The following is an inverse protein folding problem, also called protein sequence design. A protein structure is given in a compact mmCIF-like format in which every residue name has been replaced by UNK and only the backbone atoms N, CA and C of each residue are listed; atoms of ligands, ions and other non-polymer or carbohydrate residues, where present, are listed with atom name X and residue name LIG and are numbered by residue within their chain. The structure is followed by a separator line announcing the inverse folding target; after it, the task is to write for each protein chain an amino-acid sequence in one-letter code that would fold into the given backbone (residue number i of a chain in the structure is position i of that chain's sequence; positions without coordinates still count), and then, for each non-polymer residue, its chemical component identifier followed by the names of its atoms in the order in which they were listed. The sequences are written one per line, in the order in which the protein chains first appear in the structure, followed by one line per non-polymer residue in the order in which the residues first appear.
data_IF_757930671374
#
_entry.id   IF_757930671374
#
_cell.length_a   1.000
_cell.length_b   1.000
_cell.length_c   1.000
_cell.angle_alpha   90.00
_cell.angle_beta   90.00
_cell.angle_gamma   90.00
#
_symmetry.space_group_name_H-M   'P 1'
#
loop_
_entity.id
_entity.type
_entity.pdbx_description
1 polymer ?
2 non-polymer ?
3 non-polymer ?
4 water ?
#
# COMPACT_ATOMS: atom_id res chain seq x y z
N UNK A 1 -16.45 23.11 10.93
CA UNK A 1 -15.30 22.53 10.24
C UNK A 1 -15.23 21.05 10.66
N UNK A 2 -16.06 20.31 9.94
CA UNK A 2 -15.95 18.84 10.02
C UNK A 2 -15.78 18.15 8.65
N UNK A 3 -15.45 16.88 8.79
CA UNK A 3 -14.61 16.08 7.93
C UNK A 3 -15.22 14.69 7.89
N UNK A 4 -16.38 14.61 7.30
CA UNK A 4 -17.23 13.40 7.28
C UNK A 4 -16.99 12.61 6.01
N UNK A 5 -16.58 11.34 6.10
CA UNK A 5 -16.38 10.56 4.93
C UNK A 5 -17.70 10.14 4.31
N UNK A 6 -17.68 9.98 3.01
CA UNK A 6 -18.73 9.29 2.34
C UNK A 6 -18.12 8.17 1.51
N UNK A 7 -18.94 7.21 1.13
CA UNK A 7 -18.46 6.15 0.18
C UNK A 7 -17.78 6.67 -1.09
N UNK A 8 -18.09 7.90 -1.52
CA UNK A 8 -17.37 8.52 -2.65
C UNK A 8 -15.88 8.83 -2.33
N UNK A 9 -15.45 8.91 -1.06
CA UNK A 9 -14.03 9.00 -0.77
C UNK A 9 -13.21 7.72 -0.94
N UNK A 10 -13.88 6.61 -1.23
CA UNK A 10 -13.18 5.38 -1.59
C UNK A 10 -12.34 4.85 -0.42
N UNK A 11 -12.80 5.05 0.80
CA UNK A 11 -12.11 4.45 1.97
C UNK A 11 -12.45 2.93 2.18
N UNK A 12 -11.41 2.10 2.28
CA UNK A 12 -11.61 0.69 2.50
C UNK A 12 -10.74 0.23 3.70
N UNK A 13 -11.20 -0.91 4.21
CA UNK A 13 -10.55 -1.53 5.37
C UNK A 13 -10.45 -3.03 5.26
N UNK A 14 -9.36 -3.66 5.75
CA UNK A 14 -9.34 -5.14 5.70
C UNK A 14 -10.22 -5.63 6.84
N UNK A 15 -10.86 -6.79 6.62
CA UNK A 15 -11.51 -7.46 7.78
C UNK A 15 -10.59 -7.67 8.98
N UNK A 16 -9.32 -7.94 8.75
CA UNK A 16 -8.30 -8.28 9.73
C UNK A 16 -7.82 -7.06 10.48
N UNK A 17 -8.25 -5.86 10.11
CA UNK A 17 -7.73 -4.61 10.73
C UNK A 17 -8.58 -4.38 11.95
N UNK A 18 -9.83 -3.93 11.75
CA UNK A 18 -10.74 -3.77 12.90
C UNK A 18 -10.98 -5.12 13.58
N UNK A 19 -10.78 -6.23 12.88
CA UNK A 19 -10.88 -7.56 13.45
C UNK A 19 -9.69 -8.07 14.25
N UNK A 20 -8.61 -7.28 14.36
CA UNK A 20 -7.42 -7.76 15.07
C UNK A 20 -7.73 -7.90 16.57
N UNK A 21 -7.54 -9.16 17.00
CA UNK A 21 -7.82 -9.46 18.44
C UNK A 21 -6.77 -8.98 19.41
N UNK A 22 -5.64 -8.50 18.98
CA UNK A 22 -4.64 -7.97 19.92
C UNK A 22 -3.65 -9.00 20.44
N UNK A 23 -3.54 -10.16 19.85
CA UNK A 23 -2.42 -11.07 20.12
C UNK A 23 -1.15 -10.51 19.57
N UNK A 24 -0.10 -10.35 20.34
CA UNK A 24 1.22 -9.80 19.85
C UNK A 24 2.24 -10.88 20.27
N UNK A 25 3.53 -10.74 19.93
CA UNK A 25 4.53 -11.75 20.26
C UNK A 25 4.61 -12.00 21.77
N UNK A 26 4.16 -11.06 22.60
CA UNK A 26 4.28 -11.20 24.04
C UNK A 26 2.94 -11.25 24.78
N UNK A 27 1.79 -11.43 24.13
CA UNK A 27 0.55 -11.29 24.92
C UNK A 27 -0.64 -11.94 24.24
N UNK A 28 -1.60 -12.28 25.08
CA UNK A 28 -2.84 -12.89 24.55
C UNK A 28 -3.80 -11.89 23.96
N UNK A 29 -4.81 -12.41 23.24
CA UNK A 29 -5.86 -11.51 22.68
C UNK A 29 -6.51 -10.71 23.79
N UNK A 30 -6.80 -9.43 23.55
CA UNK A 30 -7.51 -8.54 24.49
C UNK A 30 -8.97 -8.27 24.05
N UNK A 31 -9.28 -8.75 22.83
CA UNK A 31 -10.64 -8.57 22.31
C UNK A 31 -11.15 -9.86 21.73
N UNK A 32 -12.46 -10.04 21.82
CA UNK A 32 -13.14 -11.18 21.15
C UNK A 32 -13.16 -11.02 19.65
N UNK A 33 -13.30 -12.11 18.94
CA UNK A 33 -13.37 -12.17 17.48
C UNK A 33 -14.62 -11.45 17.00
N UNK A 34 -14.51 -10.72 15.91
CA UNK A 34 -15.65 -10.03 15.32
C UNK A 34 -16.22 -10.91 14.22
N UNK A 35 -17.52 -11.02 14.10
CA UNK A 35 -18.11 -11.54 12.85
C UNK A 35 -17.89 -10.63 11.67
N UNK A 36 -17.35 -11.08 10.55
CA UNK A 36 -17.28 -10.28 9.33
C UNK A 36 -18.53 -9.45 9.00
N UNK A 37 -19.69 -10.07 9.29
CA UNK A 37 -20.92 -9.28 8.87
C UNK A 37 -21.12 -8.12 9.87
N UNK A 38 -20.74 -8.19 11.12
CA UNK A 38 -20.75 -7.07 12.04
C UNK A 38 -19.78 -5.96 11.62
N UNK A 39 -18.58 -6.37 11.22
CA UNK A 39 -17.59 -5.39 10.72
C UNK A 39 -18.10 -4.68 9.49
N UNK A 40 -18.68 -5.40 8.55
CA UNK A 40 -19.26 -4.76 7.34
C UNK A 40 -20.28 -3.72 7.74
N UNK A 41 -21.21 -4.04 8.62
CA UNK A 41 -22.24 -3.12 9.07
C UNK A 41 -21.62 -1.92 9.75
N UNK A 42 -20.65 -2.14 10.66
CA UNK A 42 -20.11 -0.97 11.45
C UNK A 42 -19.30 -0.05 10.57
N UNK A 43 -18.57 -0.63 9.64
CA UNK A 43 -17.73 0.21 8.72
C UNK A 43 -18.64 0.97 7.79
N UNK A 44 -19.75 0.38 7.32
CA UNK A 44 -20.69 1.13 6.47
C UNK A 44 -21.23 2.30 7.27
N UNK A 45 -21.56 2.10 8.56
CA UNK A 45 -22.07 3.29 9.29
C UNK A 45 -21.05 4.41 9.47
N UNK A 46 -19.77 4.09 9.46
CA UNK A 46 -18.74 5.14 9.64
C UNK A 46 -18.46 5.83 8.32
N UNK A 47 -18.97 5.34 7.19
CA UNK A 47 -18.75 6.06 5.93
C UNK A 47 -17.75 5.33 5.02
N UNK A 48 -17.35 4.11 5.34
CA UNK A 48 -16.45 3.45 4.44
C UNK A 48 -17.12 3.05 3.13
N UNK A 49 -16.33 2.80 2.10
CA UNK A 49 -16.83 2.39 0.78
C UNK A 49 -16.74 0.90 0.60
N UNK A 50 -15.83 0.22 1.30
CA UNK A 50 -15.78 -1.24 1.11
C UNK A 50 -14.81 -1.98 2.04
N UNK A 51 -14.71 -3.26 1.87
CA UNK A 51 -13.83 -4.01 2.77
C UNK A 51 -12.96 -4.89 1.87
N UNK A 52 -11.93 -5.50 2.43
CA UNK A 52 -11.05 -6.47 1.75
C UNK A 52 -10.84 -7.67 2.63
N UNK A 53 -10.27 -8.75 2.11
CA UNK A 53 -10.22 -9.92 2.98
C UNK A 53 -9.04 -10.77 2.53
N UNK A 54 -8.44 -11.54 3.45
CA UNK A 54 -7.76 -12.78 3.13
C UNK A 54 -8.79 -13.90 3.06
N UNK A 55 -8.50 -14.90 2.21
CA UNK A 55 -9.34 -16.13 2.23
C UNK A 55 -9.69 -16.54 3.66
N UNK A 56 -8.74 -16.68 4.54
CA UNK A 56 -8.94 -17.29 5.88
C UNK A 56 -9.59 -16.31 6.82
N UNK A 57 -9.71 -15.01 6.47
CA UNK A 57 -10.50 -14.12 7.29
C UNK A 57 -12.01 -14.40 7.17
N UNK A 58 -12.37 -14.82 5.97
CA UNK A 58 -13.76 -14.93 5.58
C UNK A 58 -14.25 -16.37 5.81
N UNK A 59 -13.43 -17.36 5.43
CA UNK A 59 -13.73 -18.77 5.52
C UNK A 59 -12.68 -19.44 6.38
N UNK A 60 -13.03 -19.94 7.54
CA UNK A 60 -12.09 -20.61 8.45
C UNK A 60 -11.30 -21.68 7.74
N UNK A 61 -10.01 -21.66 7.96
CA UNK A 61 -9.08 -22.62 7.43
C UNK A 61 -9.65 -24.02 7.75
N UNK A 62 -9.69 -24.83 6.71
CA UNK A 62 -10.18 -26.20 6.73
C UNK A 62 -11.66 -26.41 6.57
N UNK A 63 -12.42 -25.31 6.49
CA UNK A 63 -13.84 -25.36 6.16
C UNK A 63 -14.21 -26.31 5.04
N UNK A 64 -15.28 -27.07 5.27
CA UNK A 64 -15.89 -27.85 4.17
C UNK A 64 -16.56 -26.96 3.13
N UNK A 65 -16.78 -27.51 1.95
CA UNK A 65 -17.38 -26.71 0.85
C UNK A 65 -18.77 -26.24 1.27
N UNK A 66 -19.41 -26.96 2.18
CA UNK A 66 -20.74 -26.58 2.68
C UNK A 66 -20.66 -25.36 3.58
N UNK A 67 -19.72 -25.36 4.52
CA UNK A 67 -19.43 -24.24 5.40
C UNK A 67 -18.92 -23.07 4.55
N UNK A 68 -18.07 -23.32 3.57
CA UNK A 68 -17.53 -22.27 2.73
C UNK A 68 -18.75 -21.54 2.16
N UNK A 69 -19.67 -22.25 1.58
CA UNK A 69 -20.72 -21.56 0.79
C UNK A 69 -21.60 -20.75 1.73
N UNK A 70 -21.77 -21.16 2.96
CA UNK A 70 -22.47 -20.51 4.03
C UNK A 70 -21.91 -19.13 4.49
N UNK A 71 -20.58 -19.21 4.68
CA UNK A 71 -19.80 -18.02 5.05
C UNK A 71 -19.92 -16.99 3.96
N UNK A 72 -19.81 -17.41 2.72
CA UNK A 72 -19.86 -16.49 1.58
C UNK A 72 -21.28 -15.96 1.50
N UNK A 73 -22.31 -16.82 1.57
CA UNK A 73 -23.68 -16.25 1.49
C UNK A 73 -23.99 -15.23 2.56
N UNK A 74 -23.64 -15.44 3.81
CA UNK A 74 -23.86 -14.45 4.85
C UNK A 74 -23.13 -13.14 4.53
N UNK A 75 -21.92 -13.33 3.99
CA UNK A 75 -21.08 -12.12 3.70
C UNK A 75 -21.75 -11.27 2.65
N UNK A 76 -22.07 -11.90 1.54
CA UNK A 76 -22.81 -11.32 0.42
C UNK A 76 -24.12 -10.66 0.82
N UNK A 77 -24.90 -11.30 1.70
CA UNK A 77 -26.05 -10.56 2.25
C UNK A 77 -25.63 -9.29 2.95
N UNK A 78 -24.57 -9.28 3.78
CA UNK A 78 -24.22 -8.00 4.44
C UNK A 78 -23.81 -6.94 3.42
N UNK A 79 -23.08 -7.30 2.37
CA UNK A 79 -22.71 -6.31 1.34
C UNK A 79 -23.96 -5.77 0.62
N UNK A 80 -24.90 -6.69 0.29
CA UNK A 80 -26.15 -6.22 -0.32
C UNK A 80 -26.92 -5.27 0.59
N UNK A 81 -26.86 -5.53 1.89
CA UNK A 81 -27.66 -4.76 2.85
C UNK A 81 -27.01 -3.38 3.02
N UNK A 82 -25.71 -3.23 2.77
CA UNK A 82 -25.02 -1.97 3.15
C UNK A 82 -24.58 -1.15 1.94
N UNK A 83 -24.58 -1.80 0.76
CA UNK A 83 -23.94 -1.19 -0.42
C UNK A 83 -22.40 -1.19 -0.35
N UNK A 84 -21.75 -1.94 0.53
CA UNK A 84 -20.31 -2.02 0.63
C UNK A 84 -19.77 -2.83 -0.55
N UNK A 85 -18.61 -2.43 -1.05
CA UNK A 85 -17.94 -3.17 -2.10
C UNK A 85 -16.76 -3.96 -1.59
N UNK A 86 -16.21 -4.84 -2.42
CA UNK A 86 -14.98 -5.57 -2.17
C UNK A 86 -13.99 -5.34 -3.31
N UNK A 87 -13.14 -4.32 -3.17
CA UNK A 87 -12.28 -3.94 -4.31
C UNK A 87 -11.03 -4.77 -4.42
N UNK A 88 -10.67 -5.45 -3.31
CA UNK A 88 -9.38 -6.14 -3.28
C UNK A 88 -9.56 -7.37 -2.41
N UNK A 89 -8.82 -8.41 -2.82
CA UNK A 89 -8.73 -9.61 -2.00
C UNK A 89 -7.28 -10.12 -2.02
N UNK A 90 -6.98 -10.98 -1.08
CA UNK A 90 -5.63 -11.54 -0.96
C UNK A 90 -5.68 -12.90 -0.32
N UNK A 91 -4.54 -13.60 -0.22
CA UNK A 91 -4.45 -14.94 0.30
C UNK A 91 -3.72 -14.93 1.61
N UNK A 92 -4.11 -15.65 2.63
CA UNK A 92 -3.23 -15.91 3.80
C UNK A 92 -2.21 -17.04 3.44
N UNK A 93 -0.95 -16.63 3.12
CA UNK A 93 0.16 -17.61 2.97
C UNK A 93 1.18 -17.39 4.08
N UNK A 94 0.70 -17.03 5.31
CA UNK A 94 1.64 -16.74 6.37
C UNK A 94 1.27 -17.36 7.72
N UNK A 95 0.01 -17.56 8.05
CA UNK A 95 -0.38 -17.99 9.41
C UNK A 95 -0.11 -19.48 9.69
N UNK A 96 -0.63 -20.34 8.84
CA UNK A 96 -0.52 -21.79 9.06
C UNK A 96 0.93 -22.21 9.16
N UNK A 97 1.28 -23.10 10.11
CA UNK A 97 2.64 -23.62 10.23
C UNK A 97 3.24 -24.15 8.94
N UNK A 98 2.46 -24.70 8.00
CA UNK A 98 2.98 -25.23 6.73
C UNK A 98 3.75 -24.16 5.96
N UNK A 99 3.37 -22.85 6.22
CA UNK A 99 4.03 -21.73 5.53
C UNK A 99 5.25 -21.17 6.27
N UNK A 100 5.80 -21.93 7.22
CA UNK A 100 6.90 -21.38 8.10
C UNK A 100 8.15 -20.99 7.31
N UNK A 101 8.44 -21.59 6.13
CA UNK A 101 9.53 -21.22 5.26
C UNK A 101 9.07 -20.52 3.98
N UNK A 102 7.81 -20.11 3.92
CA UNK A 102 7.31 -19.35 2.77
C UNK A 102 6.16 -20.11 2.15
N UNK A 103 5.61 -19.48 1.11
CA UNK A 103 4.53 -20.12 0.27
C UNK A 103 5.16 -20.40 -1.11
N UNK A 104 5.30 -19.31 -1.90
CA UNK A 104 5.82 -19.47 -3.26
C UNK A 104 7.32 -19.77 -3.30
N UNK A 105 8.05 -19.44 -2.25
CA UNK A 105 9.51 -19.73 -2.23
C UNK A 105 9.93 -20.65 -1.07
N UNK A 106 9.00 -21.41 -0.54
CA UNK A 106 9.28 -22.46 0.41
C UNK A 106 10.33 -23.43 -0.20
N UNK A 107 11.28 -23.94 0.59
CA UNK A 107 12.23 -24.87 0.04
C UNK A 107 11.49 -26.18 -0.39
N UNK A 108 10.45 -26.59 0.34
CA UNK A 108 9.76 -27.81 -0.04
C UNK A 108 8.88 -27.57 -1.27
N UNK A 109 9.11 -28.33 -2.32
CA UNK A 109 8.32 -28.11 -3.53
C UNK A 109 6.83 -28.32 -3.28
N UNK A 110 6.48 -29.31 -2.44
CA UNK A 110 5.04 -29.68 -2.31
C UNK A 110 4.29 -28.47 -1.70
N UNK A 111 4.98 -27.82 -0.83
CA UNK A 111 4.40 -26.60 -0.17
C UNK A 111 4.13 -25.52 -1.20
N UNK A 112 5.13 -25.29 -2.06
CA UNK A 112 4.98 -24.27 -3.11
C UNK A 112 3.77 -24.61 -4.01
N UNK A 113 3.56 -25.89 -4.35
CA UNK A 113 2.40 -26.26 -5.18
C UNK A 113 1.08 -26.00 -4.46
N UNK A 114 1.06 -26.34 -3.16
CA UNK A 114 -0.08 -26.10 -2.29
C UNK A 114 -0.34 -24.60 -2.21
N UNK A 115 0.72 -23.74 -2.01
CA UNK A 115 0.50 -22.30 -1.98
C UNK A 115 -0.22 -21.78 -3.23
N UNK A 116 0.16 -22.25 -4.41
CA UNK A 116 -0.44 -21.81 -5.67
C UNK A 116 -1.91 -22.28 -5.76
N UNK A 117 -2.14 -23.56 -5.36
CA UNK A 117 -3.55 -24.01 -5.37
C UNK A 117 -4.45 -23.21 -4.41
N UNK A 118 -3.92 -22.89 -3.23
CA UNK A 118 -4.70 -22.08 -2.27
C UNK A 118 -4.99 -20.70 -2.81
N UNK A 119 -4.01 -20.06 -3.46
CA UNK A 119 -4.15 -18.76 -4.12
C UNK A 119 -5.20 -18.76 -5.21
N UNK A 120 -5.10 -19.75 -6.16
CA UNK A 120 -6.00 -19.79 -7.30
C UNK A 120 -7.44 -19.93 -6.86
N UNK A 121 -7.73 -20.74 -5.85
CA UNK A 121 -9.06 -20.90 -5.30
C UNK A 121 -9.62 -19.54 -4.82
N UNK A 122 -8.77 -18.74 -4.16
CA UNK A 122 -9.24 -17.45 -3.70
C UNK A 122 -9.34 -16.43 -4.83
N UNK A 123 -8.59 -16.51 -5.92
CA UNK A 123 -8.79 -15.59 -7.06
C UNK A 123 -10.19 -15.77 -7.64
N UNK A 124 -10.64 -17.05 -7.79
CA UNK A 124 -11.99 -17.30 -8.25
C UNK A 124 -13.00 -16.63 -7.34
N UNK A 125 -12.85 -16.77 -6.03
CA UNK A 125 -13.80 -16.07 -5.10
C UNK A 125 -13.72 -14.59 -5.23
N UNK A 126 -12.54 -13.98 -5.26
CA UNK A 126 -12.35 -12.56 -5.39
C UNK A 126 -13.11 -12.04 -6.60
N UNK A 127 -12.92 -12.62 -7.75
CA UNK A 127 -13.63 -12.29 -9.02
C UNK A 127 -15.16 -12.33 -8.82
N UNK A 128 -15.66 -13.40 -8.18
CA UNK A 128 -17.09 -13.51 -7.86
C UNK A 128 -17.60 -12.33 -7.08
N UNK A 129 -16.81 -11.89 -6.12
CA UNK A 129 -17.23 -10.79 -5.23
C UNK A 129 -16.91 -9.45 -5.83
N UNK A 130 -16.33 -9.44 -7.04
CA UNK A 130 -16.12 -8.18 -7.76
C UNK A 130 -14.79 -7.49 -7.54
N UNK A 131 -13.81 -8.17 -6.94
CA UNK A 131 -12.56 -7.44 -6.65
C UNK A 131 -11.87 -7.09 -7.95
N UNK A 132 -11.24 -5.96 -8.07
CA UNK A 132 -10.42 -5.62 -9.23
C UNK A 132 -8.96 -5.87 -9.10
N UNK A 133 -8.47 -5.95 -7.83
CA UNK A 133 -7.05 -6.07 -7.49
C UNK A 133 -6.86 -7.27 -6.60
N UNK A 134 -5.82 -8.04 -6.87
CA UNK A 134 -5.51 -9.19 -6.00
C UNK A 134 -4.15 -8.87 -5.37
N UNK A 135 -4.05 -8.75 -4.06
CA UNK A 135 -2.73 -8.43 -3.44
C UNK A 135 -1.96 -9.70 -3.07
N UNK A 136 -0.62 -9.65 -3.20
CA UNK A 136 0.29 -10.72 -2.77
C UNK A 136 1.25 -10.09 -1.77
N UNK A 137 1.21 -10.41 -0.48
CA UNK A 137 2.18 -10.01 0.55
C UNK A 137 2.98 -11.32 0.89
N UNK A 138 4.22 -11.47 0.45
CA UNK A 138 4.94 -12.72 0.76
C UNK A 138 5.70 -12.46 2.09
N UNK A 139 4.92 -12.42 3.19
CA UNK A 139 5.57 -12.17 4.49
C UNK A 139 6.45 -13.34 4.99
N UNK A 140 6.29 -14.57 4.48
CA UNK A 140 7.09 -15.71 4.90
C UNK A 140 8.20 -16.00 3.88
N UNK A 141 8.34 -15.27 2.82
CA UNK A 141 9.35 -15.47 1.79
C UNK A 141 10.64 -14.77 2.22
N UNK A 142 11.66 -15.53 2.69
CA UNK A 142 12.93 -14.85 3.17
C UNK A 142 13.65 -15.88 4.07
N UNK A 143 14.40 -15.32 5.02
CA UNK A 143 15.36 -16.18 5.76
C UNK A 143 15.79 -15.44 7.05
N UNK A 144 16.21 -16.28 8.02
CA UNK A 144 16.93 -15.73 9.21
C UNK A 144 18.43 -15.95 9.10
N UNK A 145 18.88 -16.77 8.16
CA UNK A 145 20.29 -17.13 8.04
C UNK A 145 20.69 -17.22 6.56
N UNK A 146 21.98 -17.01 6.27
CA UNK A 146 22.38 -16.87 4.86
C UNK A 146 22.32 -18.18 4.07
N UNK A 147 22.55 -19.35 4.65
CA UNK A 147 22.62 -20.63 3.90
C UNK A 147 21.25 -21.23 3.65
N UNK A 148 20.21 -20.72 4.32
CA UNK A 148 18.85 -21.30 4.27
C UNK A 148 18.16 -21.06 2.95
N UNK A 149 18.54 -20.01 2.20
CA UNK A 149 17.78 -19.57 1.02
C UNK A 149 18.78 -19.16 -0.06
N UNK A 150 18.85 -19.84 -1.19
CA UNK A 150 19.58 -19.26 -2.34
C UNK A 150 18.68 -18.21 -2.95
N UNK A 151 19.05 -16.91 -2.90
CA UNK A 151 18.04 -15.95 -3.38
C UNK A 151 17.84 -15.99 -4.90
N UNK A 152 18.80 -16.30 -5.74
CA UNK A 152 18.53 -16.49 -7.20
C UNK A 152 17.51 -17.59 -7.44
N UNK A 153 17.70 -18.72 -6.73
CA UNK A 153 16.74 -19.78 -6.91
C UNK A 153 15.38 -19.33 -6.41
N UNK A 154 15.36 -18.66 -5.28
CA UNK A 154 14.08 -18.21 -4.72
C UNK A 154 13.42 -17.20 -5.69
N UNK A 155 14.10 -16.28 -6.32
CA UNK A 155 13.44 -15.41 -7.34
C UNK A 155 12.94 -16.14 -8.57
N UNK A 156 13.71 -17.19 -8.97
CA UNK A 156 13.18 -18.06 -9.99
C UNK A 156 11.81 -18.64 -9.57
N UNK A 157 11.71 -19.17 -8.36
CA UNK A 157 10.42 -19.75 -7.90
C UNK A 157 9.35 -18.67 -7.74
N UNK A 158 9.78 -17.46 -7.38
CA UNK A 158 8.78 -16.41 -7.21
C UNK A 158 8.26 -16.01 -8.59
N UNK A 159 9.17 -15.88 -9.54
CA UNK A 159 8.75 -15.53 -10.90
C UNK A 159 7.82 -16.64 -11.45
N UNK A 160 8.20 -17.92 -11.22
CA UNK A 160 7.40 -19.03 -11.71
C UNK A 160 5.98 -18.94 -11.16
N UNK A 161 5.79 -18.63 -9.89
CA UNK A 161 4.51 -18.57 -9.21
C UNK A 161 3.68 -17.47 -9.84
N UNK A 162 4.26 -16.25 -9.95
CA UNK A 162 3.49 -15.15 -10.51
C UNK A 162 3.19 -15.38 -12.01
N UNK A 163 4.08 -15.90 -12.78
CA UNK A 163 3.75 -16.25 -14.18
C UNK A 163 2.58 -17.23 -14.27
N UNK A 164 2.58 -18.32 -13.50
CA UNK A 164 1.44 -19.25 -13.48
C UNK A 164 0.14 -18.51 -13.07
N UNK A 165 0.23 -17.63 -12.09
CA UNK A 165 -0.98 -16.90 -11.72
C UNK A 165 -1.51 -16.02 -12.89
N UNK A 166 -0.59 -15.43 -13.65
CA UNK A 166 -0.88 -14.56 -14.78
C UNK A 166 -1.47 -15.46 -15.89
N UNK A 167 -0.89 -16.66 -16.05
CA UNK A 167 -1.46 -17.61 -17.06
C UNK A 167 -2.89 -17.95 -16.69
N UNK A 168 -3.15 -18.24 -15.43
CA UNK A 168 -4.48 -18.62 -14.93
C UNK A 168 -5.52 -17.53 -15.25
N UNK A 169 -5.24 -16.31 -14.82
CA UNK A 169 -6.15 -15.18 -15.03
C UNK A 169 -6.50 -14.96 -16.49
N UNK A 170 -5.51 -15.02 -17.36
CA UNK A 170 -5.71 -14.73 -18.78
C UNK A 170 -6.49 -15.94 -19.41
N UNK A 171 -6.23 -17.14 -18.95
CA UNK A 171 -6.96 -18.28 -19.50
C UNK A 171 -8.41 -18.21 -19.07
N UNK A 172 -8.68 -17.70 -17.88
CA UNK A 172 -10.08 -17.61 -17.39
C UNK A 172 -10.74 -16.36 -17.96
N UNK A 173 -10.02 -15.48 -18.62
CA UNK A 173 -10.62 -14.22 -19.04
C UNK A 173 -11.01 -13.24 -17.89
N UNK A 174 -10.36 -13.32 -16.76
CA UNK A 174 -10.68 -12.46 -15.62
C UNK A 174 -10.08 -11.07 -15.77
N UNK A 175 -10.81 -10.08 -15.32
CA UNK A 175 -10.37 -8.72 -15.24
C UNK A 175 -9.88 -8.43 -13.85
N UNK A 176 -8.68 -8.88 -13.59
CA UNK A 176 -8.15 -8.73 -12.21
C UNK A 176 -6.69 -8.46 -12.49
N UNK A 177 -6.09 -7.56 -11.72
CA UNK A 177 -4.64 -7.36 -11.79
C UNK A 177 -3.98 -7.72 -10.45
N UNK A 178 -2.67 -7.92 -10.44
CA UNK A 178 -1.98 -8.34 -9.22
C UNK A 178 -1.23 -7.13 -8.64
N UNK A 179 -1.12 -7.04 -7.32
CA UNK A 179 -0.32 -5.97 -6.71
C UNK A 179 0.58 -6.63 -5.68
N UNK A 180 1.91 -6.53 -5.81
CA UNK A 180 2.86 -7.10 -4.87
C UNK A 180 3.09 -6.10 -3.76
N UNK A 181 3.04 -6.55 -2.52
CA UNK A 181 3.24 -5.68 -1.36
C UNK A 181 4.58 -5.93 -0.73
N UNK A 182 5.51 -4.95 -0.76
CA UNK A 182 6.84 -5.18 -0.20
C UNK A 182 6.77 -5.01 1.30
N UNK A 183 7.74 -5.64 1.97
CA UNK A 183 7.99 -5.40 3.42
C UNK A 183 9.44 -5.79 3.63
N UNK A 184 10.25 -5.10 4.45
CA UNK A 184 11.68 -5.40 4.48
C UNK A 184 12.04 -6.54 5.39
N UNK A 185 11.31 -6.70 6.48
CA UNK A 185 11.52 -7.75 7.50
C UNK A 185 10.24 -7.93 8.31
N UNK A 186 10.15 -8.99 9.07
CA UNK A 186 9.16 -9.27 10.07
C UNK A 186 7.93 -9.83 9.34
N UNK A 187 7.68 -11.12 9.42
CA UNK A 187 8.18 -12.02 10.43
C UNK A 187 9.47 -12.71 10.07
N UNK A 188 9.93 -12.70 8.86
CA UNK A 188 11.25 -13.29 8.50
C UNK A 188 12.32 -12.26 8.83
N UNK A 189 13.53 -12.72 9.12
CA UNK A 189 14.69 -11.88 9.42
C UNK A 189 14.94 -10.91 8.29
N UNK A 190 14.86 -11.34 7.06
CA UNK A 190 14.82 -10.49 5.86
C UNK A 190 13.75 -11.10 4.94
N UNK A 191 12.98 -10.18 4.35
CA UNK A 191 11.93 -10.60 3.40
C UNK A 191 12.42 -10.27 1.98
N UNK A 192 12.17 -11.26 1.02
CA UNK A 192 12.48 -11.00 -0.38
C UNK A 192 11.62 -9.89 -1.01
N UNK A 193 12.14 -9.18 -2.00
CA UNK A 193 11.53 -7.94 -2.47
C UNK A 193 11.15 -7.01 -1.34
N UNK A 194 12.14 -6.44 -0.63
CA UNK A 194 11.90 -5.77 0.61
C UNK A 194 11.35 -4.35 0.55
N UNK A 195 11.47 -3.68 -0.60
CA UNK A 195 10.97 -2.35 -0.81
C UNK A 195 10.19 -2.27 -2.12
N UNK A 196 9.53 -1.11 -2.32
CA UNK A 196 8.90 -0.74 -3.59
C UNK A 196 9.86 -0.89 -4.70
N UNK A 197 11.12 -0.43 -4.60
CA UNK A 197 11.97 -0.51 -5.80
C UNK A 197 12.25 -1.99 -6.19
N UNK A 198 12.54 -2.84 -5.20
CA UNK A 198 12.76 -4.29 -5.46
C UNK A 198 11.53 -4.89 -6.09
N UNK A 199 10.32 -4.63 -5.65
CA UNK A 199 9.11 -5.16 -6.31
C UNK A 199 8.95 -4.64 -7.73
N UNK A 200 9.19 -3.34 -7.99
CA UNK A 200 9.05 -2.80 -9.36
C UNK A 200 10.01 -3.45 -10.34
N UNK A 201 11.25 -3.69 -9.90
CA UNK A 201 12.33 -4.27 -10.68
C UNK A 201 11.94 -5.72 -11.04
N UNK A 202 11.42 -6.43 -10.04
CA UNK A 202 11.03 -7.85 -10.25
C UNK A 202 9.94 -7.99 -11.27
N UNK A 203 9.00 -7.03 -11.17
CA UNK A 203 7.86 -7.12 -12.13
C UNK A 203 8.28 -7.11 -13.59
N UNK A 204 9.34 -6.35 -13.88
CA UNK A 204 9.81 -6.18 -15.24
C UNK A 204 10.39 -7.50 -15.82
N UNK A 205 10.64 -8.50 -15.00
CA UNK A 205 11.07 -9.81 -15.46
C UNK A 205 9.96 -10.83 -15.55
N UNK A 206 8.72 -10.47 -15.28
CA UNK A 206 7.62 -11.45 -15.45
C UNK A 206 7.22 -11.61 -16.92
N UNK A 207 6.56 -12.73 -17.24
CA UNK A 207 6.19 -12.88 -18.65
C UNK A 207 5.18 -11.79 -19.09
N UNK A 208 4.24 -11.40 -18.27
CA UNK A 208 3.27 -10.39 -18.66
C UNK A 208 3.27 -9.21 -17.66
N UNK A 209 4.25 -8.33 -17.72
CA UNK A 209 4.44 -7.30 -16.71
C UNK A 209 3.24 -6.41 -16.53
N UNK A 210 2.40 -6.28 -17.58
CA UNK A 210 1.27 -5.30 -17.50
C UNK A 210 0.18 -5.76 -16.53
N UNK A 211 0.18 -7.03 -16.12
CA UNK A 211 -0.74 -7.56 -15.13
C UNK A 211 -0.34 -7.24 -13.69
N UNK A 212 0.85 -6.69 -13.45
CA UNK A 212 1.33 -6.63 -12.09
C UNK A 212 1.74 -5.20 -11.73
N UNK A 213 1.39 -4.79 -10.52
CA UNK A 213 1.88 -3.46 -9.97
C UNK A 213 2.22 -3.67 -8.50
N UNK A 214 2.24 -2.56 -7.76
CA UNK A 214 2.68 -2.67 -6.39
C UNK A 214 1.51 -2.28 -5.48
N UNK A 215 1.51 -2.75 -4.26
CA UNK A 215 0.67 -2.26 -3.17
C UNK A 215 1.56 -1.77 -2.06
N UNK A 216 2.14 -0.60 -2.08
CA UNK A 216 3.04 -0.13 -1.05
C UNK A 216 2.31 0.15 0.27
N UNK A 217 3.00 -0.01 1.40
CA UNK A 217 2.39 0.29 2.68
C UNK A 217 3.21 1.34 3.37
N UNK A 218 2.55 2.32 3.92
CA UNK A 218 3.29 3.42 4.61
C UNK A 218 4.37 2.90 5.56
N UNK A 219 3.89 2.11 6.54
CA UNK A 219 4.80 1.71 7.63
C UNK A 219 5.93 0.77 7.07
N UNK A 220 5.63 0.01 6.02
CA UNK A 220 6.69 -0.93 5.50
C UNK A 220 7.87 -0.21 4.89
N UNK A 221 7.71 0.84 4.07
CA UNK A 221 8.90 1.54 3.58
C UNK A 221 9.62 2.26 4.72
N UNK A 222 8.84 2.79 5.70
CA UNK A 222 9.43 3.45 6.83
C UNK A 222 10.20 2.53 7.77
N UNK A 223 9.91 1.22 7.75
CA UNK A 223 10.73 0.28 8.46
C UNK A 223 12.14 0.14 7.88
N UNK A 224 12.35 0.62 6.65
CA UNK A 224 13.71 0.68 6.08
C UNK A 224 14.21 2.17 6.16
N UNK A 225 13.53 3.07 6.84
CA UNK A 225 13.93 4.48 6.90
C UNK A 225 13.79 5.18 5.56
N UNK A 226 12.97 4.70 4.64
CA UNK A 226 12.83 5.29 3.31
C UNK A 226 11.73 6.40 3.29
N UNK A 227 11.76 7.27 2.29
CA UNK A 227 10.75 8.38 2.20
C UNK A 227 9.56 7.81 1.49
N UNK A 228 8.44 7.60 2.18
CA UNK A 228 7.29 6.92 1.50
C UNK A 228 6.74 7.72 0.31
N UNK A 229 6.49 9.04 0.41
CA UNK A 229 6.08 9.78 -0.79
C UNK A 229 7.01 9.67 -1.96
N UNK A 230 8.33 9.66 -1.74
CA UNK A 230 9.28 9.42 -2.85
C UNK A 230 9.08 8.04 -3.55
N UNK A 231 8.86 7.02 -2.75
CA UNK A 231 8.65 5.65 -3.36
C UNK A 231 7.33 5.61 -4.09
N UNK A 232 6.31 6.25 -3.55
CA UNK A 232 5.02 6.32 -4.31
C UNK A 232 5.18 7.05 -5.64
N UNK A 233 5.95 8.18 -5.61
CA UNK A 233 6.22 8.95 -6.83
C UNK A 233 6.87 8.07 -7.89
N UNK A 234 7.84 7.25 -7.46
CA UNK A 234 8.46 6.30 -8.42
C UNK A 234 7.46 5.25 -8.91
N UNK A 235 6.59 4.71 -8.09
CA UNK A 235 5.56 3.79 -8.51
C UNK A 235 4.61 4.48 -9.48
N UNK A 236 4.25 5.73 -9.22
CA UNK A 236 3.37 6.50 -10.14
C UNK A 236 4.05 6.73 -11.49
N UNK A 237 5.32 7.14 -11.42
CA UNK A 237 6.15 7.32 -12.62
C UNK A 237 6.20 6.06 -13.43
N UNK A 238 6.24 4.84 -12.86
CA UNK A 238 6.32 3.64 -13.64
C UNK A 238 4.96 3.18 -14.12
N UNK A 239 3.90 3.83 -13.72
CA UNK A 239 2.51 3.42 -13.99
C UNK A 239 2.07 2.22 -13.17
N UNK A 240 2.64 1.96 -12.02
CA UNK A 240 2.39 0.69 -11.32
C UNK A 240 1.74 0.89 -9.96
N UNK A 241 1.17 2.06 -9.63
CA UNK A 241 0.46 2.15 -8.33
C UNK A 241 -0.96 1.60 -8.49
N UNK A 242 -1.06 0.27 -8.25
CA UNK A 242 -2.38 -0.36 -8.43
C UNK A 242 -3.26 -0.16 -7.18
N UNK A 243 -2.66 -0.02 -6.02
CA UNK A 243 -3.38 -0.08 -4.74
C UNK A 243 -2.44 0.52 -3.72
N UNK A 244 -2.95 0.90 -2.55
CA UNK A 244 -2.06 1.47 -1.52
C UNK A 244 -2.57 1.08 -0.15
N UNK A 245 -1.67 0.89 0.80
CA UNK A 245 -2.02 0.59 2.20
C UNK A 245 -1.61 1.78 3.09
N UNK A 246 -2.63 2.29 3.75
CA UNK A 246 -2.37 3.54 4.55
C UNK A 246 -2.32 3.26 6.03
N UNK A 247 -1.28 3.75 6.72
CA UNK A 247 -1.26 3.51 8.18
C UNK A 247 -0.18 4.44 8.76
N UNK A 248 0.30 4.25 9.96
CA UNK A 248 1.38 5.08 10.51
C UNK A 248 2.37 4.18 11.28
N UNK A 249 3.56 4.76 11.39
CA UNK A 249 4.71 3.96 11.84
C UNK A 249 5.63 4.93 12.52
N UNK A 250 6.14 4.67 13.70
CA UNK A 250 7.18 5.56 14.25
C UNK A 250 8.60 5.07 13.99
N UNK A 251 9.09 5.28 12.79
CA UNK A 251 10.50 4.97 12.50
C UNK A 251 10.75 3.49 12.38
N UNK A 252 12.04 3.17 12.57
CA UNK A 252 12.61 1.83 12.23
C UNK A 252 12.50 0.97 13.47
N UNK A 253 11.51 0.11 13.49
CA UNK A 253 11.19 -0.84 14.58
C UNK A 253 10.20 -1.84 14.07
N UNK A 254 9.68 -2.68 14.93
CA UNK A 254 8.60 -3.60 14.55
C UNK A 254 7.47 -2.85 13.80
N UNK A 255 6.71 -3.65 12.99
CA UNK A 255 5.58 -3.07 12.22
C UNK A 255 4.40 -2.70 13.13
N UNK A 256 4.25 -1.32 13.37
CA UNK A 256 3.26 -0.86 14.31
C UNK A 256 1.82 -0.86 13.75
N UNK A 257 1.58 -0.58 12.47
CA UNK A 257 0.22 -0.49 11.91
C UNK A 257 -0.69 0.47 12.68
N UNK A 258 -0.22 1.65 13.08
CA UNK A 258 -0.99 2.64 13.75
C UNK A 258 -2.01 3.21 12.75
N UNK A 259 -3.00 3.84 13.33
CA UNK A 259 -3.97 4.45 12.39
C UNK A 259 -3.29 5.50 11.52
N UNK A 260 -3.87 5.75 10.34
CA UNK A 260 -3.33 6.71 9.37
C UNK A 260 -3.38 8.11 9.96
N UNK A 261 -2.25 8.83 9.83
CA UNK A 261 -2.02 10.15 10.45
C UNK A 261 -1.11 10.08 11.67
N UNK A 262 -1.19 8.95 12.40
CA UNK A 262 -0.18 8.71 13.46
C UNK A 262 1.14 8.37 12.77
N UNK A 263 2.18 8.35 13.59
CA UNK A 263 3.52 8.11 13.01
C UNK A 263 4.07 9.45 12.51
N UNK A 264 4.57 9.35 11.29
CA UNK A 264 5.18 10.52 10.64
C UNK A 264 4.08 11.37 10.02
N UNK A 265 3.58 12.32 10.75
CA UNK A 265 2.55 13.21 10.23
C UNK A 265 2.98 14.11 9.03
N UNK A 266 4.19 14.66 8.96
CA UNK A 266 4.50 15.41 7.72
C UNK A 266 4.58 14.48 6.50
N UNK A 267 5.05 13.24 6.67
CA UNK A 267 5.06 12.31 5.50
C UNK A 267 3.65 12.04 5.01
N UNK A 268 2.73 11.96 5.95
CA UNK A 268 1.30 11.71 5.64
C UNK A 268 0.78 12.89 4.80
N UNK A 269 1.16 14.10 5.15
CA UNK A 269 0.72 15.32 4.41
C UNK A 269 1.23 15.25 2.97
N UNK A 270 2.53 14.95 2.86
CA UNK A 270 3.14 14.94 1.50
C UNK A 270 2.59 13.77 0.70
N UNK A 271 2.25 12.70 1.39
CA UNK A 271 1.62 11.53 0.65
C UNK A 271 0.28 11.94 0.06
N UNK A 272 -0.57 12.54 0.90
CA UNK A 272 -1.91 12.98 0.43
C UNK A 272 -1.81 14.05 -0.69
N UNK A 273 -0.88 14.98 -0.53
CA UNK A 273 -0.62 15.94 -1.59
C UNK A 273 -0.34 15.23 -2.91
N UNK A 274 0.56 14.22 -2.85
CA UNK A 274 0.89 13.52 -4.08
C UNK A 274 -0.27 12.68 -4.62
N UNK A 275 -0.96 11.91 -3.82
CA UNK A 275 -2.05 11.06 -4.38
C UNK A 275 -3.09 11.96 -5.04
N UNK A 276 -3.41 13.05 -4.37
CA UNK A 276 -4.47 13.95 -4.87
C UNK A 276 -3.99 14.68 -6.12
N UNK A 277 -2.74 15.11 -6.09
CA UNK A 277 -2.33 15.91 -7.30
C UNK A 277 -2.05 14.94 -8.45
N UNK A 278 -1.64 13.72 -8.29
CA UNK A 278 -1.42 12.79 -9.38
C UNK A 278 -2.74 12.19 -9.85
N UNK A 279 -3.81 12.46 -9.13
CA UNK A 279 -5.13 11.88 -9.43
C UNK A 279 -5.23 10.37 -9.28
N UNK A 280 -4.61 9.85 -8.22
CA UNK A 280 -4.75 8.41 -7.94
C UNK A 280 -6.23 8.08 -7.78
N UNK A 281 -6.74 7.03 -8.44
CA UNK A 281 -8.19 6.81 -8.30
C UNK A 281 -8.52 5.46 -7.70
N UNK A 282 -7.53 4.73 -7.17
CA UNK A 282 -7.83 3.44 -6.52
C UNK A 282 -8.37 3.71 -5.10
N UNK A 283 -8.67 2.56 -4.45
CA UNK A 283 -9.10 2.59 -3.04
C UNK A 283 -8.10 3.27 -2.14
N UNK A 284 -8.58 3.95 -1.12
CA UNK A 284 -7.75 4.42 -0.03
C UNK A 284 -7.87 3.40 1.08
N UNK A 285 -6.99 2.40 1.05
CA UNK A 285 -7.19 1.24 1.95
C UNK A 285 -6.42 1.40 3.26
N UNK A 286 -7.00 1.14 4.40
CA UNK A 286 -6.34 1.20 5.71
C UNK A 286 -5.93 -0.22 6.12
N UNK A 287 -4.60 -0.43 6.22
CA UNK A 287 -4.09 -1.68 6.77
C UNK A 287 -3.51 -1.27 8.14
N UNK A 288 -4.34 -1.30 9.19
CA UNK A 288 -3.91 -0.75 10.50
C UNK A 288 -4.41 -1.75 11.58
N UNK A 289 -3.95 -1.68 12.80
CA UNK A 289 -4.45 -2.47 13.91
C UNK A 289 -4.77 -1.56 15.05
N UNK A 290 -6.02 -1.51 15.52
CA UNK A 290 -6.30 -0.72 16.75
C UNK A 290 -5.48 -1.25 17.91
N UNK A 291 -4.75 -0.45 18.63
CA UNK A 291 -3.90 -0.94 19.72
C UNK A 291 -4.63 -1.87 20.64
N UNK A 292 -3.91 -2.84 21.20
CA UNK A 292 -4.59 -3.87 22.03
C UNK A 292 -5.03 -3.30 23.39
N UNK A 293 -4.62 -2.05 23.68
CA UNK A 293 -5.16 -1.29 24.85
C UNK A 293 -6.67 -1.00 24.74
N UNK A 294 -7.22 -1.13 23.53
CA UNK A 294 -8.56 -0.61 23.26
C UNK A 294 -9.66 -1.67 23.38
N UNK A 295 -10.87 -1.19 23.78
CA UNK A 295 -12.05 -2.09 23.64
C UNK A 295 -12.74 -1.83 22.31
N UNK A 296 -13.91 -2.41 22.02
CA UNK A 296 -14.53 -2.18 20.70
C UNK A 296 -14.87 -0.72 20.49
N UNK A 297 -15.22 0.10 21.42
CA UNK A 297 -15.39 1.50 21.19
C UNK A 297 -14.13 2.17 20.66
N UNK A 298 -12.97 1.85 21.22
CA UNK A 298 -11.67 2.36 20.77
C UNK A 298 -11.37 1.82 19.37
N UNK A 299 -11.78 0.61 18.99
CA UNK A 299 -11.63 0.10 17.61
C UNK A 299 -12.32 1.04 16.57
N UNK A 300 -13.60 1.31 16.86
CA UNK A 300 -14.30 2.10 15.86
C UNK A 300 -13.80 3.55 15.89
N UNK A 301 -13.35 4.08 17.02
CA UNK A 301 -12.74 5.39 17.12
C UNK A 301 -11.46 5.50 16.27
N UNK A 302 -10.63 4.45 16.39
CA UNK A 302 -9.42 4.40 15.60
C UNK A 302 -9.70 4.35 14.09
N UNK A 303 -10.64 3.47 13.62
CA UNK A 303 -10.98 3.37 12.20
C UNK A 303 -11.50 4.70 11.68
N UNK A 304 -12.40 5.35 12.44
CA UNK A 304 -12.89 6.68 12.10
C UNK A 304 -11.72 7.64 12.03
N UNK A 305 -10.74 7.63 12.94
CA UNK A 305 -9.66 8.68 12.82
C UNK A 305 -8.86 8.40 11.52
N UNK A 306 -8.68 7.16 11.08
CA UNK A 306 -8.01 6.97 9.80
C UNK A 306 -8.57 7.90 8.70
N UNK A 307 -9.88 7.84 8.59
CA UNK A 307 -10.58 8.57 7.51
C UNK A 307 -10.54 10.03 7.73
N UNK A 308 -10.74 10.45 9.00
CA UNK A 308 -10.75 11.87 9.36
C UNK A 308 -9.41 12.46 8.98
N UNK A 309 -8.35 11.77 9.35
CA UNK A 309 -6.99 12.35 9.15
C UNK A 309 -6.71 12.49 7.65
N UNK A 310 -7.09 11.49 6.87
CA UNK A 310 -6.96 11.65 5.41
C UNK A 310 -7.68 12.90 4.92
N UNK A 311 -8.92 13.12 5.38
CA UNK A 311 -9.70 14.28 4.87
C UNK A 311 -9.13 15.57 5.37
N UNK A 312 -8.57 15.64 6.59
CA UNK A 312 -8.00 16.91 7.05
C UNK A 312 -6.75 17.21 6.18
N UNK A 313 -5.92 16.20 6.01
CA UNK A 313 -4.70 16.39 5.20
C UNK A 313 -5.02 16.75 3.74
N UNK A 314 -6.07 16.20 3.18
CA UNK A 314 -6.52 16.55 1.83
C UNK A 314 -6.87 18.05 1.74
N UNK A 315 -7.63 18.51 2.72
CA UNK A 315 -7.95 19.94 2.74
C UNK A 315 -6.73 20.82 2.83
N UNK A 316 -5.78 20.56 3.78
CA UNK A 316 -4.57 21.37 3.98
C UNK A 316 -3.67 21.31 2.74
N UNK A 317 -3.52 20.16 2.06
CA UNK A 317 -2.65 20.03 0.88
C UNK A 317 -3.23 20.86 -0.28
N UNK A 318 -4.55 20.82 -0.42
CA UNK A 318 -5.25 21.57 -1.46
C UNK A 318 -5.13 23.09 -1.20
N UNK A 319 -5.28 23.49 0.04
CA UNK A 319 -5.10 24.91 0.38
C UNK A 319 -3.68 25.32 0.09
N UNK A 320 -2.67 24.50 0.41
CA UNK A 320 -1.26 24.72 0.08
C UNK A 320 -1.04 24.96 -1.43
N UNK A 321 -1.55 24.00 -2.25
CA UNK A 321 -1.26 24.19 -3.68
C UNK A 321 -2.04 25.32 -4.34
N UNK A 322 -3.18 25.66 -3.71
CA UNK A 322 -4.00 26.74 -4.26
C UNK A 322 -3.54 28.14 -3.81
N UNK A 323 -2.62 28.21 -2.89
CA UNK A 323 -2.25 29.55 -2.31
C UNK A 323 -1.37 30.28 -3.30
N UNK A 324 -1.70 31.49 -3.78
CA UNK A 324 -0.87 32.25 -4.68
C UNK A 324 0.54 32.48 -4.17
N UNK A 325 0.66 32.63 -2.84
CA UNK A 325 1.97 32.87 -2.25
C UNK A 325 2.85 31.61 -2.35
N UNK A 326 2.16 30.47 -2.25
CA UNK A 326 2.87 29.19 -2.46
C UNK A 326 3.27 29.10 -3.94
N UNK A 327 2.35 29.37 -4.86
CA UNK A 327 2.69 29.24 -6.30
C UNK A 327 3.88 30.12 -6.63
N UNK A 328 3.97 31.29 -6.08
CA UNK A 328 5.11 32.22 -6.20
C UNK A 328 6.37 31.63 -5.60
N UNK A 329 6.26 31.01 -4.41
CA UNK A 329 7.44 30.36 -3.78
C UNK A 329 7.95 29.22 -4.64
N UNK A 330 7.03 28.48 -5.25
CA UNK A 330 7.40 27.31 -6.10
C UNK A 330 8.22 27.79 -7.31
N UNK A 331 7.79 28.95 -7.88
CA UNK A 331 8.59 29.56 -8.92
C UNK A 331 9.93 30.06 -8.42
N UNK A 332 9.93 30.61 -7.22
CA UNK A 332 11.17 31.13 -6.62
C UNK A 332 12.17 29.97 -6.49
N UNK A 333 11.70 28.78 -6.21
CA UNK A 333 12.55 27.62 -5.97
C UNK A 333 12.80 26.83 -7.25
N UNK A 334 12.27 27.34 -8.37
CA UNK A 334 12.48 26.78 -9.71
C UNK A 334 11.87 25.40 -9.87
N UNK A 335 10.77 25.13 -9.17
CA UNK A 335 10.04 23.90 -9.53
C UNK A 335 9.52 23.88 -10.97
N UNK A 336 9.19 25.08 -11.49
CA UNK A 336 8.81 25.16 -12.92
C UNK A 336 9.93 24.73 -13.84
N UNK A 337 11.16 25.05 -13.51
CA UNK A 337 12.31 24.66 -14.34
C UNK A 337 12.60 23.17 -14.25
N UNK A 338 12.32 22.58 -13.08
CA UNK A 338 12.51 21.13 -12.93
C UNK A 338 11.68 20.38 -13.94
N UNK A 339 10.49 20.96 -14.24
CA UNK A 339 9.56 20.29 -15.20
C UNK A 339 9.86 20.51 -16.66
N UNK A 340 10.84 21.32 -16.97
CA UNK A 340 11.22 21.52 -18.38
C UNK A 340 12.31 20.60 -18.81
N UNK A 341 12.30 20.12 -20.03
CA UNK A 341 13.40 19.28 -20.52
C UNK A 341 14.74 19.94 -20.36
N UNK A 342 15.75 19.15 -19.98
CA UNK A 342 17.12 19.65 -19.90
C UNK A 342 17.66 19.99 -21.29
N UNK A 343 17.32 19.11 -22.25
CA UNK A 343 17.99 19.30 -23.55
C UNK A 343 17.10 18.82 -24.67
N UNK A 344 16.00 19.59 -24.79
CA UNK A 344 15.06 19.21 -25.90
C UNK A 344 15.68 19.52 -27.26
N UNK A 345 16.68 20.39 -27.21
CA UNK A 345 17.46 20.75 -28.41
C UNK A 345 18.34 19.60 -28.91
N UNK A 346 18.50 18.57 -28.11
CA UNK A 346 19.17 17.34 -28.49
C UNK A 346 20.67 17.41 -28.12
N UNK A 347 21.28 16.24 -28.26
CA UNK A 347 22.67 16.03 -27.87
C UNK A 347 23.66 16.91 -28.60
N UNK A 348 23.52 16.92 -29.95
CA UNK A 348 24.53 17.73 -30.71
C UNK A 348 24.46 19.19 -30.35
N UNK A 349 23.25 19.73 -30.20
CA UNK A 349 23.12 21.13 -29.74
C UNK A 349 23.68 21.36 -28.36
N UNK A 350 23.39 20.45 -27.45
CA UNK A 350 24.04 20.49 -26.12
C UNK A 350 25.55 20.55 -26.21
N UNK A 351 26.13 19.70 -27.04
CA UNK A 351 27.58 19.64 -27.18
C UNK A 351 28.15 20.94 -27.74
N UNK A 352 27.40 21.61 -28.59
CA UNK A 352 27.88 22.81 -29.26
C UNK A 352 27.60 24.09 -28.48
N UNK A 353 26.81 23.93 -27.43
CA UNK A 353 26.43 25.10 -26.61
C UNK A 353 27.49 25.50 -25.61
N UNK A 354 28.22 26.56 -25.90
CA UNK A 354 29.26 27.11 -25.03
C UNK A 354 28.68 27.64 -23.73
N UNK A 355 27.41 27.97 -23.65
CA UNK A 355 26.82 28.49 -22.40
C UNK A 355 26.55 27.35 -21.42
N UNK A 356 26.60 26.14 -21.93
CA UNK A 356 26.46 24.97 -21.06
C UNK A 356 27.78 24.58 -20.44
N UNK A 357 28.92 25.11 -20.86
CA UNK A 357 30.20 24.64 -20.28
C UNK A 357 31.30 25.71 -20.34
N UNK A 358 31.80 25.90 -21.58
CA UNK A 358 32.97 26.76 -21.83
C UNK A 358 32.60 28.08 -21.18
N UNK A 359 31.39 28.58 -21.33
CA UNK A 359 31.13 29.96 -20.84
C UNK A 359 30.11 29.98 -19.72
N UNK A 360 29.91 28.82 -19.11
CA UNK A 360 28.98 28.74 -17.99
C UNK A 360 29.59 29.36 -16.76
N UNK A 361 28.94 30.33 -16.11
CA UNK A 361 29.43 30.95 -14.91
C UNK A 361 28.97 30.15 -13.69
N UNK A 362 29.87 29.28 -13.24
CA UNK A 362 29.50 28.30 -12.19
C UNK A 362 29.38 29.06 -10.86
N UNK A 363 30.19 30.06 -10.61
CA UNK A 363 30.03 30.82 -9.34
C UNK A 363 28.73 31.63 -9.22
N UNK A 364 28.23 32.20 -10.30
CA UNK A 364 26.96 32.89 -10.25
C UNK A 364 25.83 31.92 -9.99
N UNK A 365 25.89 30.77 -10.69
CA UNK A 365 24.87 29.70 -10.49
C UNK A 365 24.94 29.18 -9.06
N UNK A 366 26.14 28.89 -8.57
CA UNK A 366 26.29 28.40 -7.18
C UNK A 366 25.70 29.36 -6.17
N UNK A 367 25.73 30.65 -6.44
CA UNK A 367 25.41 31.67 -5.43
C UNK A 367 23.88 31.79 -5.29
N UNK A 368 23.12 31.20 -6.23
CA UNK A 368 21.67 31.44 -6.18
C UNK A 368 21.09 30.57 -5.05
N UNK A 369 20.41 31.19 -4.09
CA UNK A 369 19.76 30.36 -3.07
C UNK A 369 18.60 29.53 -3.61
N UNK A 370 18.25 28.37 -3.11
CA UNK A 370 17.09 27.62 -3.61
C UNK A 370 15.77 28.09 -2.98
N UNK A 371 15.81 28.83 -1.87
CA UNK A 371 14.64 29.26 -1.15
C UNK A 371 13.69 28.17 -0.71
N UNK A 372 14.25 26.99 -0.40
CA UNK A 372 13.47 25.82 0.05
C UNK A 372 12.92 26.01 1.48
N UNK A 373 13.63 26.74 2.32
CA UNK A 373 13.21 26.83 3.73
C UNK A 373 11.95 27.71 3.86
N UNK A 374 11.89 28.75 3.05
CA UNK A 374 10.64 29.56 3.05
C UNK A 374 9.47 28.74 2.50
N UNK A 375 9.73 28.00 1.41
CA UNK A 375 8.72 27.12 0.87
C UNK A 375 8.30 26.14 1.96
N UNK A 376 9.28 25.47 2.62
CA UNK A 376 8.87 24.45 3.60
C UNK A 376 8.12 25.06 4.78
N UNK A 377 8.40 26.34 5.20
CA UNK A 377 7.60 26.89 6.30
C UNK A 377 6.18 27.28 5.86
N UNK A 378 6.00 27.66 4.61
CA UNK A 378 4.64 27.84 4.09
C UNK A 378 3.86 26.55 4.14
N UNK A 379 4.55 25.41 3.77
CA UNK A 379 3.89 24.10 3.87
C UNK A 379 3.51 23.79 5.33
N UNK A 380 4.43 24.08 6.25
CA UNK A 380 4.19 23.91 7.68
C UNK A 380 2.99 24.73 8.16
N UNK A 381 2.98 26.03 7.79
CA UNK A 381 1.90 26.89 8.20
C UNK A 381 0.56 26.35 7.66
N UNK A 382 0.55 25.91 6.42
CA UNK A 382 -0.66 25.28 5.85
C UNK A 382 -1.09 24.00 6.56
N UNK A 383 -0.18 23.08 6.79
CA UNK A 383 -0.53 21.89 7.59
C UNK A 383 -1.14 22.19 8.94
N UNK A 384 -0.59 23.16 9.68
CA UNK A 384 -1.05 23.52 11.04
C UNK A 384 -2.22 24.50 11.02
N UNK A 385 -2.62 25.01 9.87
CA UNK A 385 -3.78 25.92 9.80
C UNK A 385 -3.34 27.21 10.45
N UNK A 386 -2.08 27.60 10.22
CA UNK A 386 -1.51 28.87 10.76
C UNK A 386 -1.22 29.84 9.62
N UNK A 387 -2.04 29.84 8.63
CA UNK A 387 -2.59 29.98 7.33
C UNK A 387 -3.85 29.04 7.10
#
# INVERSE_FOLDING_TARGET
MNYQPTPEDRFTFGLWTVGWQGRDPFGDATRRALDPVESVQRLAELGAHGVTFHDDDLIPFGSSDSEREEHVKRFRQALDDTGMKVPMATTNLFTHPVFKDGGFTANDRDVRRYALRKTIRNIDLAVELGAETYVAWGGREGAESGGAKDVRDALDRMKEAFDLLGEYVTSQGYDIRFAIEPKPNEPRGDILLPTVGHALAFIERLERPELYGVNPEVGHEQMAGLNFPHGIAQALWAGKLFHIDLNGQNGIKYDQDLRFGAGDLRAAFWLVDLLESAGYSGPRHFDFKPPRTEDFDGVWASAAGCMRNYLILKERAAAFRADPEVQEALRASRLDELARPTAADGLQALLDDRSAFEEFDVDAAAARGMAFERLDQLAMDHLLGARG
#
